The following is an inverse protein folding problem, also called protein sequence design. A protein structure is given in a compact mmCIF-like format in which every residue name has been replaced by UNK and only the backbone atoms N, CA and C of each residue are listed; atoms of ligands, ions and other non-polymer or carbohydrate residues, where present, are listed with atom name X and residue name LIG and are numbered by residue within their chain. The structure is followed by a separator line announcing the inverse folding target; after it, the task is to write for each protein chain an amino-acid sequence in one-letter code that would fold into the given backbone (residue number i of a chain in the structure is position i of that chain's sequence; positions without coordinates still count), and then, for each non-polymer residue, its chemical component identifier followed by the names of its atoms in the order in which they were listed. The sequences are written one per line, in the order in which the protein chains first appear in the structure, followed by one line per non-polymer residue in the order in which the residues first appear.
data_IF_035538124613
#
_entry.id   IF_035538124613
#
_cell.length_a   1.000
_cell.length_b   1.000
_cell.length_c   1.000
_cell.angle_alpha   90.00
_cell.angle_beta   90.00
_cell.angle_gamma   90.00
#
_symmetry.space_group_name_H-M   'P 1'
#
loop_
_entity.id
_entity.type
_entity.pdbx_description
1 polymer ?
#
# COMPACT_ATOMS: atom_id res chain seq x y z
N UNK A 1 -15.10 -24.33 -19.36
CA UNK A 1 -15.84 -22.68 -19.33
C UNK A 1 -15.28 -22.16 -17.79
N UNK A 2 -13.96 -21.59 -17.66
CA UNK A 2 -12.84 -21.69 -16.61
C UNK A 2 -12.65 -20.70 -15.70
N UNK A 3 -14.16 -20.59 -14.87
CA UNK A 3 -14.06 -19.06 -13.59
C UNK A 3 -13.44 -19.38 -12.92
N UNK A 4 -12.23 -19.36 -12.56
CA UNK A 4 -11.39 -19.18 -11.54
C UNK A 4 -10.34 -17.97 -11.84
N UNK A 5 -10.25 -17.18 -12.49
CA UNK A 5 -9.27 -16.40 -12.95
C UNK A 5 -9.40 -14.97 -11.96
N UNK A 6 -10.33 -14.88 -11.12
CA UNK A 6 -11.18 -14.00 -10.81
C UNK A 6 -10.48 -13.72 -8.87
N UNK A 7 -10.69 -14.46 -8.63
CA UNK A 7 -10.61 -14.72 -6.84
C UNK A 7 -9.37 -14.84 -6.38
N UNK A 8 -7.96 -15.80 -7.35
CA UNK A 8 -6.84 -15.20 -6.71
C UNK A 8 -6.00 -14.23 -6.81
N UNK A 9 -6.47 -13.28 -7.89
CA UNK A 9 -6.20 -11.76 -7.80
C UNK A 9 -5.85 -10.84 -6.71
N UNK A 10 -7.23 -11.60 -5.81
CA UNK A 10 -7.66 -10.58 -4.42
C UNK A 10 -6.98 -11.37 -3.56
N UNK A 11 -6.22 -12.47 -3.80
CA UNK A 11 -5.37 -12.97 -2.42
C UNK A 11 -4.01 -12.58 -2.62
N UNK A 12 -3.72 -12.18 -4.08
CA UNK A 12 -2.08 -11.77 -4.29
C UNK A 12 -2.45 -10.05 -4.35
N UNK A 13 -2.60 -9.40 -3.90
CA UNK A 13 -3.39 -7.98 -3.64
C UNK A 13 -2.90 -7.83 -1.97
N UNK A 14 -3.26 -8.87 -1.74
CA UNK A 14 -3.20 -8.88 0.04
C UNK A 14 -1.82 -9.42 -0.03
N UNK A 15 -1.19 -10.26 -0.39
CA UNK A 15 0.68 -10.41 -0.08
C UNK A 15 1.32 -9.76 -0.50
N UNK A 16 1.37 -8.60 -1.68
CA UNK A 16 2.08 -7.50 -2.00
C UNK A 16 1.61 -6.56 -3.06
N UNK A 17 0.88 -5.72 -2.40
CA UNK A 17 -0.13 -4.67 -2.90
C UNK A 17 0.81 -3.66 -3.86
N UNK A 18 2.17 -3.49 -3.53
CA UNK A 18 3.17 -3.43 -4.48
C UNK A 18 3.39 -3.72 -5.85
N UNK A 19 2.96 -4.69 -6.12
CA UNK A 19 3.27 -5.60 -7.05
C UNK A 19 1.88 -5.82 -8.20
N UNK A 20 0.77 -5.00 -7.64
CA UNK A 20 -0.54 -4.82 -8.34
C UNK A 20 -0.67 -3.57 -8.44
N UNK A 21 -0.35 -2.44 -7.51
CA UNK A 21 -0.72 -1.22 -7.59
C UNK A 21 0.55 -0.22 -7.38
N UNK A 22 1.17 0.18 -9.09
CA UNK A 22 2.34 1.59 -8.73
C UNK A 22 2.05 2.30 -7.79
N UNK A 23 0.99 2.61 -7.10
CA UNK A 23 1.21 3.57 -6.22
C UNK A 23 -0.26 3.84 -5.26
N UNK A 24 -0.28 3.98 -4.23
CA UNK A 24 -1.31 4.41 -2.95
C UNK A 24 -2.66 5.01 -4.12
N UNK A 25 -2.37 5.94 -4.87
CA UNK A 25 -3.39 6.89 -5.71
C UNK A 25 -4.16 6.38 -6.26
N UNK A 26 -2.82 5.14 -7.40
CA UNK A 26 -3.63 3.91 -7.98
C UNK A 26 -4.88 3.28 -7.39
N UNK A 27 -4.39 2.66 -6.20
CA UNK A 27 -5.51 2.10 -5.37
C UNK A 27 -6.62 2.90 -5.30
N UNK A 28 -6.84 4.04 -4.61
CA UNK A 28 -7.67 5.09 -4.52
C UNK A 28 -8.76 5.03 -5.68
N UNK A 29 -8.12 5.25 -6.49
CA UNK A 29 -8.51 5.58 -7.97
C UNK A 29 -9.66 4.17 -8.89
N UNK A 30 -9.03 3.12 -8.05
CA UNK A 30 -9.92 1.62 -8.48
C UNK A 30 -11.21 1.47 -7.77
N UNK A 31 -12.17 1.48 -8.78
CA UNK A 31 -13.53 1.61 -8.65
C UNK A 31 -13.77 -0.10 -8.26
N UNK A 32 -13.04 -0.93 -8.65
CA UNK A 32 -13.61 -2.47 -7.96
C UNK A 32 -13.13 -2.55 -6.62
N UNK A 33 -12.91 -2.03 -5.88
CA UNK A 33 -12.37 -2.09 -4.69
C UNK A 33 -13.27 -1.03 -3.59
N UNK A 34 -13.87 -1.55 -2.57
CA UNK A 34 -14.71 -0.94 -1.58
C UNK A 34 -14.32 0.01 -0.58
N UNK A 35 -14.61 1.21 -0.52
CA UNK A 35 -13.63 1.49 1.15
C UNK A 35 -12.81 1.34 2.17
N UNK A 36 -13.76 -0.11 2.61
CA UNK A 36 -12.78 -0.76 3.29
C UNK A 36 -12.35 -1.72 2.70
N UNK A 37 -11.76 -2.21 1.25
CA UNK A 37 -11.23 -2.88 1.05
C UNK A 37 -9.76 -2.03 0.43
N UNK A 38 -10.04 -0.90 0.18
CA UNK A 38 -8.80 -0.09 0.18
C UNK A 38 -8.37 0.64 1.17
N UNK A 39 -9.36 0.25 2.61
CA UNK A 39 -8.09 0.85 4.05
C UNK A 39 -7.34 -0.62 4.00
N UNK A 40 -8.01 -1.72 4.14
CA UNK A 40 -7.44 -2.82 4.53
C UNK A 40 -6.23 -3.19 3.84
N UNK A 41 -6.02 -2.87 2.49
CA UNK A 41 -4.89 -2.73 1.35
C UNK A 41 -3.76 -1.54 1.72
N UNK A 42 -4.24 -0.59 2.28
CA UNK A 42 -3.32 0.59 2.67
C UNK A 42 -2.63 0.43 3.71
N UNK A 43 -3.60 -0.06 4.88
CA UNK A 43 -2.97 -0.39 5.77
C UNK A 43 -1.06 -1.58 6.24
N UNK A 44 -1.64 -2.36 5.31
CA UNK A 44 -0.72 -3.55 4.89
C UNK A 44 0.35 -3.03 4.64
N UNK A 45 -0.19 -2.26 3.50
CA UNK A 45 1.22 -1.11 2.99
C UNK A 45 2.44 -1.11 3.82
N UNK A 46 1.28 0.27 4.32
CA UNK A 46 1.88 1.13 5.11
C UNK A 46 2.78 0.01 6.48
N UNK A 47 2.69 -1.12 7.04
CA UNK A 47 2.99 -2.55 7.56
C UNK A 47 4.22 -2.95 6.85
N UNK A 48 4.18 -3.01 5.58
CA UNK A 48 5.22 -4.01 4.99
C UNK A 48 6.26 -2.79 4.70
N UNK A 49 5.94 -1.29 4.53
CA UNK A 49 6.87 -0.21 4.27
C UNK A 49 7.89 0.00 5.78
N UNK A 50 6.89 -0.06 6.63
CA UNK A 50 7.94 0.58 8.01
C UNK A 50 8.41 -1.04 9.26
N UNK A 51 8.08 -1.95 8.28
CA UNK A 51 8.84 -3.50 8.49
C UNK A 51 10.39 -2.94 7.63
N UNK A 52 10.48 -2.38 6.57
CA UNK A 52 11.62 -2.68 5.39
C UNK A 52 12.19 -1.42 6.33
N UNK A 53 11.58 -0.24 6.52
CA UNK A 53 12.27 0.91 7.32
C UNK A 53 13.08 0.45 8.78
N UNK A 54 12.07 -0.29 9.81
CA UNK A 54 12.90 -0.44 10.80
C UNK A 54 13.79 -2.10 10.26
N UNK A 55 13.98 -3.40 9.57
CA UNK A 55 14.95 -3.56 8.74
C UNK A 55 15.99 -3.03 8.87
N UNK A 56 15.88 -2.30 7.87
CA UNK A 56 17.08 -1.33 7.66
C UNK A 56 18.26 -0.66 8.77
N UNK A 57 17.46 -0.39 9.95
CA UNK A 57 17.92 0.15 11.01
C UNK A 57 18.70 -1.18 11.87
N UNK A 58 18.35 -2.17 11.94
CA UNK A 58 19.07 -3.51 12.61
C UNK A 58 20.23 -4.13 12.09
N UNK A 59 21.40 -3.09 11.54
CA UNK A 59 22.59 -3.48 10.79
C UNK A 59 22.97 -4.13 9.82
N UNK A 60 21.69 -4.14 8.46
CA UNK A 60 22.16 -3.89 6.93
C UNK A 60 21.91 -2.55 6.39
N UNK A 61 22.98 -1.75 5.90
CA UNK A 61 22.60 -0.48 5.37
C UNK A 61 21.96 -0.93 3.86
N UNK A 62 20.74 -0.33 4.11
CA UNK A 62 19.31 -0.30 2.90
C UNK A 62 19.91 1.26 1.74
N UNK A 63 21.09 0.94 1.17
CA UNK A 63 21.50 2.05 0.52
C UNK A 63 20.93 2.26 -0.76
N UNK A 64 20.11 2.91 -0.40
CA UNK A 64 18.80 3.97 -1.65
C UNK A 64 17.58 3.52 -1.48
N UNK A 65 17.34 2.75 -0.87
CA UNK A 65 15.74 2.69 -0.29
C UNK A 65 14.99 3.31 0.29
N UNK A 66 15.91 3.65 1.50
CA UNK A 66 15.02 4.58 2.92
C UNK A 66 14.43 5.71 1.96
N UNK A 67 15.11 6.57 1.25
CA UNK A 67 14.21 7.86 0.95
C UNK A 67 12.63 7.08 -0.07
N UNK A 68 13.14 5.98 -1.08
CA UNK A 68 11.63 5.79 -1.32
C UNK A 68 10.68 5.22 -0.20
N UNK A 69 11.28 4.24 0.19
CA UNK A 69 9.99 3.47 1.29
C UNK A 69 9.39 4.84 2.12
N UNK A 70 10.08 5.70 2.59
CA UNK A 70 9.96 6.71 3.71
C UNK A 70 9.11 7.46 2.86
N UNK A 71 8.83 7.86 1.81
CA UNK A 71 8.14 8.87 0.63
C UNK A 71 6.96 7.70 0.13
N UNK A 72 7.05 6.53 0.29
CA UNK A 72 5.64 5.68 -0.38
C UNK A 72 4.84 5.69 0.97
N UNK A 73 5.69 5.64 2.10
CA UNK A 73 4.87 5.63 3.79
C UNK A 73 3.95 6.64 4.24
N UNK A 74 4.81 8.06 3.44
CA UNK A 74 3.54 8.79 3.72
C UNK A 74 2.49 9.33 2.52
N UNK A 75 3.07 8.68 1.30
CA UNK A 75 1.90 8.61 0.21
C UNK A 75 0.38 7.56 0.89
N UNK A 76 1.07 6.29 1.48
CA UNK A 76 0.30 5.64 1.80
C UNK A 76 -0.80 6.20 2.86
N UNK A 77 -0.17 7.20 3.89
CA UNK A 77 -0.69 8.12 5.13
C UNK A 77 -1.49 8.89 4.34
N UNK A 78 -1.14 10.14 3.32
CA UNK A 78 -2.35 10.67 2.63
C UNK A 78 -3.36 10.16 1.79
N UNK A 79 -3.15 8.64 1.91
CA UNK A 79 -4.03 8.21 0.88
C UNK A 79 -5.30 7.49 1.54
N UNK A 80 -4.39 7.06 3.29
CA UNK A 80 -6.27 6.62 4.27
C UNK A 80 -6.55 7.84 4.87
N UNK A 81 -5.88 9.03 5.11
CA UNK A 81 -6.27 10.43 4.86
C UNK A 81 -7.51 10.86 4.22
N UNK A 82 -7.29 10.82 3.07
CA UNK A 82 -8.32 11.02 1.77
C UNK A 82 -9.45 9.96 1.60
N UNK A 83 -9.66 8.65 2.00
CA UNK A 83 -10.14 7.98 2.28
C UNK A 83 -11.16 8.06 3.41
N UNK A 84 -10.61 8.36 4.42
CA UNK A 84 -11.48 8.65 5.51
C UNK A 84 -11.93 9.88 5.66
N UNK A 85 -11.69 10.72 4.39
CA UNK A 85 -12.34 11.86 4.44
C UNK A 85 -11.88 13.42 5.84
N UNK A 86 -10.78 12.68 6.05
CA UNK A 86 -9.61 13.60 6.34
C UNK A 86 -9.27 14.51 5.49
N UNK A 87 -9.72 15.43 5.00
CA UNK A 87 -9.21 16.50 4.38
C UNK A 87 -7.43 16.82 4.79
N UNK A 88 -6.31 16.88 4.38
CA UNK A 88 -5.05 17.10 4.52
C UNK A 88 -5.08 18.80 5.26
N UNK A 89 -5.05 18.92 6.28
CA UNK A 89 -4.90 19.94 6.52
C UNK A 89 -3.72 21.56 6.13
N UNK A 90 -4.15 22.03 5.33
CA UNK A 90 -3.79 22.70 3.86
C UNK A 90 -2.46 24.15 5.03
#
# INVERSE_FOLDING_TARGET
MSTKSRHLQREDAKMAPESQFESPKALLADASLSKEEKRSVLERWADQVDRRLDSGSEGMPTYGTEPKDAELLREIGLALEKLEGIEPNR
#
